data_IF_623681432325
#
_entry.id   IF_623681432325
#
_cell.length_a   1.000
_cell.length_b   1.000
_cell.length_c   1.000
_cell.angle_alpha   90.00
_cell.angle_beta   90.00
_cell.angle_gamma   90.00
#
_symmetry.space_group_name_H-M   'P 1'
#
loop_
_entity.id
_entity.type
_entity.pdbx_description
1 polymer ?
#
# COMPACT_ATOMS: atom_id res chain seq x y z
N UNK A 1 -11.59 -14.23 34.45
CA UNK A 1 -12.02 -13.47 33.27
C UNK A 1 -10.89 -12.40 33.74
N UNK A 2 -10.23 -12.05 32.51
CA UNK A 2 -9.15 -11.30 32.34
C UNK A 2 -9.18 -10.61 31.20
N UNK A 3 -9.44 -9.62 31.05
CA UNK A 3 -9.72 -8.95 30.09
C UNK A 3 -8.58 -8.08 29.72
N UNK A 4 -7.78 -8.62 28.66
CA UNK A 4 -6.60 -7.63 28.07
C UNK A 4 -7.44 -6.28 27.60
N UNK A 5 -6.52 -5.39 27.55
CA UNK A 5 -7.31 -3.91 27.01
C UNK A 5 -6.05 -3.98 26.48
N UNK A 6 -6.52 -3.79 24.74
CA UNK A 6 -5.32 -3.61 24.03
C UNK A 6 -5.87 -1.62 23.58
N UNK A 7 -4.34 -1.75 24.01
CA UNK A 7 -3.47 0.41 23.53
C UNK A 7 -3.61 0.37 22.16
N UNK A 8 -4.54 0.40 21.66
CA UNK A 8 -4.53 1.30 20.46
C UNK A 8 -4.30 2.21 20.77
N UNK A 9 -3.23 2.95 20.29
CA UNK A 9 -2.53 3.95 20.19
C UNK A 9 -3.03 4.70 18.83
N UNK A 10 -3.97 6.09 19.39
CA UNK A 10 -4.53 6.58 17.93
C UNK A 10 -3.77 7.60 17.62
N UNK A 11 -3.53 8.09 16.28
CA UNK A 11 -3.08 9.52 15.39
C UNK A 11 -3.25 10.60 16.80
N UNK A 12 -4.47 10.78 17.02
CA UNK A 12 -4.26 11.64 18.33
C UNK A 12 -3.09 11.92 19.28
N UNK A 13 -2.99 10.83 19.53
CA UNK A 13 -2.08 11.13 21.12
C UNK A 13 -0.98 11.45 20.95
N UNK A 14 -0.35 11.21 19.23
CA UNK A 14 0.87 11.39 18.53
C UNK A 14 0.68 13.32 18.84
N UNK A 15 -0.34 13.44 18.42
CA UNK A 15 -0.27 14.87 17.95
C UNK A 15 0.04 15.68 19.20
N UNK A 16 -1.14 15.36 20.80
CA UNK A 16 -0.77 16.22 22.03
C UNK A 16 0.22 15.78 22.87
N UNK A 17 1.23 14.98 22.46
CA UNK A 17 2.81 14.94 22.82
C UNK A 17 3.65 16.68 23.01
N UNK A 18 3.05 16.94 22.53
CA UNK A 18 3.88 18.10 22.21
C UNK A 18 3.69 19.87 23.00
N UNK A 19 2.89 19.28 23.97
CA UNK A 19 2.25 20.50 25.05
C UNK A 19 2.40 19.95 26.46
N UNK A 20 3.19 19.22 27.05
CA UNK A 20 3.48 18.70 27.97
C UNK A 20 5.11 17.95 28.33
N UNK A 21 5.51 19.50 28.22
CA UNK A 21 7.00 19.45 28.65
C UNK A 21 7.46 20.89 29.41
N UNK A 22 6.76 21.24 30.33
CA UNK A 22 7.20 22.35 31.20
C UNK A 22 7.76 22.17 32.96
N UNK A 23 9.04 22.41 32.42
CA UNK A 23 9.66 21.92 33.73
C UNK A 23 11.20 23.23 33.88
N UNK A 24 11.53 23.85 34.44
CA UNK A 24 12.02 25.41 34.94
C UNK A 24 13.27 24.43 35.34
N UNK A 25 14.24 24.69 35.25
CA UNK A 25 15.61 25.22 36.38
C UNK A 25 17.02 25.86 35.48
N UNK A 26 17.99 26.94 36.02
CA UNK A 26 17.76 27.91 35.30
C UNK A 26 19.44 27.98 34.26
N UNK A 27 19.83 28.43 33.64
CA UNK A 27 21.38 28.65 32.89
C UNK A 27 21.65 29.85 32.92
N UNK A 28 22.89 30.20 33.61
CA UNK A 28 23.17 31.46 33.76
C UNK A 28 23.19 32.59 33.09
N UNK A 29 22.73 33.74 32.90
CA UNK A 29 22.99 35.18 31.97
C UNK A 29 24.14 35.31 31.49
N UNK A 30 25.24 34.57 30.15
CA UNK A 30 25.75 35.42 29.71
C UNK A 30 25.81 36.02 28.76
N UNK A 31 25.59 37.64 29.03
CA UNK A 31 24.87 38.55 28.04
C UNK A 31 25.86 38.66 26.69
N UNK A 32 25.50 38.18 25.57
CA UNK A 32 26.09 38.17 24.49
C UNK A 32 25.58 39.30 23.98
N UNK A 33 26.41 40.65 23.64
CA UNK A 33 24.95 41.96 23.53
C UNK A 33 24.98 41.59 21.65
N UNK A 34 24.05 40.66 20.94
CA UNK A 34 23.90 41.28 19.80
C UNK A 34 23.41 42.82 19.50
N UNK A 35 24.62 43.15 18.54
CA UNK A 35 24.79 44.26 17.94
C UNK A 35 23.41 44.40 17.62
N UNK A 36 22.51 45.13 16.86
CA UNK A 36 21.32 45.37 16.69
C UNK A 36 22.05 45.66 15.18
N UNK A 37 22.03 45.08 14.47
CA UNK A 37 21.95 44.68 12.90
C UNK A 37 20.70 45.66 12.22
N UNK A 38 20.84 46.68 11.65
CA UNK A 38 20.17 47.50 10.97
C UNK A 38 19.56 47.26 10.11
N UNK A 39 17.61 47.10 10.33
CA UNK A 39 17.35 46.45 9.25
C UNK A 39 17.41 47.32 7.86
N UNK A 40 17.95 46.93 6.76
CA UNK A 40 18.46 47.74 5.55
C UNK A 40 16.86 47.55 4.75
N UNK A 41 15.84 48.52 5.05
CA UNK A 41 14.67 49.36 4.75
C UNK A 41 14.91 48.53 3.03
N UNK A 42 14.55 47.52 2.56
CA UNK A 42 14.00 47.23 1.04
C UNK A 42 13.52 48.49 0.22
N UNK A 43 14.25 48.64 -0.91
CA UNK A 43 13.93 50.12 -1.43
C UNK A 43 12.55 50.25 -2.27
N UNK A 44 12.15 50.76 -1.82
CA UNK A 44 10.58 50.75 -2.15
C UNK A 44 10.70 50.32 -4.19
N UNK A 45 10.15 48.94 -4.29
CA UNK A 45 10.00 48.94 -5.88
C UNK A 45 9.28 49.71 -6.35
N UNK A 46 10.21 50.84 -7.11
CA UNK A 46 9.42 51.42 -8.10
C UNK A 46 8.64 50.61 -9.22
N UNK A 47 7.51 49.81 -9.46
CA UNK A 47 7.08 49.37 -10.15
C UNK A 47 6.37 49.99 -11.41
N UNK A 48 7.00 50.78 -12.10
CA UNK A 48 7.21 51.20 -13.27
C UNK A 48 5.79 50.47 -13.82
N UNK A 49 4.66 51.05 -13.84
CA UNK A 49 3.86 50.75 -14.54
C UNK A 49 3.52 50.78 -15.88
N UNK A 50 3.36 49.47 -16.52
CA UNK A 50 3.80 49.03 -17.96
C UNK A 50 2.43 49.31 -18.41
N UNK A 51 2.85 50.31 -19.21
CA UNK A 51 1.58 50.27 -20.56
C UNK A 51 0.37 49.68 -20.77
N UNK A 52 -0.46 49.52 -21.04
CA UNK A 52 -1.49 48.07 -21.75
C UNK A 52 -1.37 48.86 -23.57
N UNK A 53 -1.17 47.38 -24.33
CA UNK A 53 -1.23 47.65 -25.65
C UNK A 53 -2.46 47.70 -25.70
N UNK A 54 -2.87 48.51 -27.45
CA UNK A 54 -4.21 48.64 -27.81
C UNK A 54 -5.13 47.70 -27.95
N UNK A 55 -4.89 46.67 -28.24
CA UNK A 55 -5.58 45.02 -27.85
C UNK A 55 -5.26 44.50 -27.31
N UNK A 56 -5.31 44.89 -25.60
CA UNK A 56 -5.27 44.10 -24.43
C UNK A 56 -4.47 42.76 -24.73
N UNK A 57 -3.84 42.33 -25.64
CA UNK A 57 -3.24 40.91 -25.34
C UNK A 57 -2.11 41.04 -25.47
N UNK A 58 -1.29 40.82 -24.58
CA UNK A 58 0.08 40.80 -24.11
C UNK A 58 0.67 38.74 -24.40
N UNK A 59 1.33 39.01 -25.90
CA UNK A 59 1.82 38.12 -26.01
C UNK A 59 3.33 37.74 -25.76
N UNK A 60 3.82 38.00 -25.14
CA UNK A 60 5.00 37.63 -24.43
C UNK A 60 5.35 37.76 -22.75
N UNK A 61 5.46 36.84 -22.21
CA UNK A 61 5.64 36.78 -20.74
C UNK A 61 6.55 37.49 -20.32
N UNK A 62 6.70 38.59 -19.31
CA UNK A 62 7.20 39.70 -18.94
C UNK A 62 9.16 38.90 -18.36
N UNK A 63 9.71 39.10 -18.89
CA UNK A 63 11.14 38.38 -18.20
C UNK A 63 11.58 38.67 -16.96
N UNK A 64 11.69 38.08 -16.05
CA UNK A 64 11.80 38.29 -14.92
C UNK A 64 13.78 38.36 -14.60
N UNK A 65 14.27 39.82 -13.98
CA UNK A 65 15.94 39.22 -13.95
C UNK A 65 16.09 38.72 -13.02
N UNK A 66 17.52 38.03 -13.85
CA UNK A 66 18.31 36.76 -13.59
C UNK A 66 18.72 36.72 -12.19
N UNK A 67 18.60 37.62 -11.43
CA UNK A 67 18.80 37.97 -9.80
C UNK A 67 17.45 37.42 -9.01
N UNK A 68 16.62 37.37 -9.37
CA UNK A 68 15.17 36.79 -8.98
C UNK A 68 15.32 35.35 -8.82
N UNK A 69 16.33 34.81 -9.53
CA UNK A 69 16.26 33.10 -9.45
C UNK A 69 16.96 33.19 -8.40
N UNK A 70 16.36 32.54 -7.09
CA UNK A 70 16.87 31.99 -5.80
C UNK A 70 18.16 30.87 -5.94
N UNK A 71 19.30 31.48 -6.28
CA UNK A 71 20.42 30.95 -6.48
C UNK A 71 20.50 30.32 -4.84
N UNK A 72 19.90 29.39 -4.47
CA UNK A 72 20.36 28.24 -3.51
C UNK A 72 21.39 27.68 -3.53
N UNK A 73 22.69 27.55 -2.99
CA UNK A 73 23.27 26.19 -3.28
C UNK A 73 22.69 24.97 -3.04
N UNK A 74 22.54 24.49 -3.96
CA UNK A 74 21.09 23.39 -4.46
C UNK A 74 20.93 22.69 -3.23
N UNK A 75 19.75 21.80 -3.20
CA UNK A 75 19.32 20.62 -1.82
C UNK A 75 19.83 19.84 -1.81
N UNK A 76 21.29 20.24 -1.62
CA UNK A 76 22.92 18.75 -1.75
C UNK A 76 22.10 18.20 0.39
N UNK A 77 21.24 17.02 0.19
CA UNK A 77 20.98 16.74 1.72
C UNK A 77 22.54 16.13 2.05
N UNK A 78 22.94 16.35 3.22
CA UNK A 78 23.93 15.88 3.92
C UNK A 78 24.29 14.22 3.46
N UNK A 79 25.52 13.51 3.33
CA UNK A 79 25.73 12.07 3.44
C UNK A 79 25.20 11.10 4.29
N UNK A 80 25.62 11.90 5.64
CA UNK A 80 24.43 11.42 6.79
C UNK A 80 22.85 11.06 6.44
N UNK A 81 22.05 12.23 5.97
CA UNK A 81 20.98 12.46 6.11
C UNK A 81 20.14 11.45 4.47
N UNK A 82 21.00 11.00 3.88
CA UNK A 82 21.25 9.82 2.71
C UNK A 82 21.04 9.04 3.07
N UNK A 83 22.00 8.46 3.96
CA UNK A 83 22.25 7.20 4.37
C UNK A 83 21.12 6.80 5.44
N UNK A 84 20.54 7.70 5.86
CA UNK A 84 19.13 7.41 7.05
C UNK A 84 18.15 6.99 6.25
N UNK A 85 17.95 8.22 4.63
CA UNK A 85 16.66 8.22 3.57
C UNK A 85 16.99 6.57 3.44
N UNK A 86 17.84 6.14 3.21
CA UNK A 86 17.97 4.52 2.18
C UNK A 86 18.07 3.58 3.29
N UNK A 87 18.38 3.71 4.43
CA UNK A 87 18.02 3.01 5.62
C UNK A 87 16.43 2.85 5.86
N UNK A 88 15.85 3.62 5.95
CA UNK A 88 14.15 3.92 5.84
C UNK A 88 13.50 3.64 5.25
N UNK A 89 14.17 3.20 3.44
CA UNK A 89 13.63 3.10 2.58
C UNK A 89 13.24 1.55 2.51
N UNK A 90 14.70 0.93 2.92
CA UNK A 90 14.91 -0.65 3.17
C UNK A 90 14.10 -0.70 4.39
N UNK A 91 13.86 -0.65 5.42
CA UNK A 91 12.86 -0.70 6.31
C UNK A 91 11.37 -1.07 5.95
N UNK A 92 11.06 0.11 4.79
CA UNK A 92 10.15 -0.16 4.90
C UNK A 92 9.92 -1.05 3.55
N UNK A 93 10.45 -1.20 2.47
CA UNK A 93 10.18 -2.11 1.76
C UNK A 93 10.38 -3.57 1.98
N UNK A 94 11.66 -4.25 3.11
CA UNK A 94 11.30 -5.37 3.86
C UNK A 94 10.15 -5.25 3.97
N UNK A 95 9.34 -4.53 5.00
CA UNK A 95 8.30 -4.64 5.73
C UNK A 95 7.44 -5.00 4.70
N UNK A 96 6.72 -4.32 3.91
CA UNK A 96 6.33 -4.38 3.05
C UNK A 96 5.95 -5.75 1.90
N UNK A 97 7.59 -6.40 1.42
CA UNK A 97 7.80 -7.81 1.25
C UNK A 97 6.99 -8.37 2.12
N UNK A 98 7.19 -8.46 3.65
CA UNK A 98 7.07 -9.29 4.23
C UNK A 98 5.56 -9.31 4.41
N UNK A 99 4.73 -8.24 4.05
CA UNK A 99 3.36 -8.67 4.61
C UNK A 99 2.88 -9.58 3.16
N UNK A 100 3.62 -8.62 2.33
CA UNK A 100 2.72 -9.47 0.63
C UNK A 100 3.39 -11.06 0.98
N UNK A 101 4.52 -11.57 1.24
CA UNK A 101 4.75 -13.08 1.31
C UNK A 101 4.18 -13.63 2.10
N UNK A 102 3.31 -13.13 3.35
CA UNK A 102 2.60 -13.74 4.24
C UNK A 102 1.17 -13.96 3.29
N UNK A 103 0.42 -12.47 2.92
CA UNK A 103 -0.81 -12.95 2.20
C UNK A 103 -0.45 -13.99 0.49
N UNK A 104 0.57 -14.08 0.42
CA UNK A 104 0.72 -14.68 -0.49
C UNK A 104 0.31 -16.19 -0.01
N UNK A 105 1.31 -16.90 0.87
CA UNK A 105 1.73 -18.03 1.81
C UNK A 105 0.10 -17.97 2.33
N UNK A 106 -0.16 -17.44 2.95
CA UNK A 106 -2.04 -17.93 3.23
C UNK A 106 -3.07 -18.20 2.05
N UNK A 107 -3.03 -17.38 0.52
CA UNK A 107 -3.71 -18.05 -0.52
C UNK A 107 -3.03 -19.12 -1.06
N UNK A 108 -2.06 -19.81 -1.12
CA UNK A 108 -1.43 -20.70 -1.59
C UNK A 108 -1.67 -21.86 -0.34
N UNK A 109 -2.04 -21.63 0.76
CA UNK A 109 -2.17 -23.40 1.40
C UNK A 109 -3.68 -22.89 1.07
N UNK A 110 -4.85 -21.67 0.99
CA UNK A 110 -5.88 -22.26 1.49
C UNK A 110 -6.39 -22.34 -0.47
N UNK A 111 -5.69 -22.70 -1.39
CA UNK A 111 -5.63 -22.92 -2.70
C UNK A 111 -5.13 -24.43 -2.58
N UNK A 112 -4.43 -25.03 -2.05
CA UNK A 112 -3.66 -26.23 -1.89
C UNK A 112 -4.73 -27.40 -0.53
N UNK A 113 -5.29 -26.52 0.20
CA UNK A 113 -6.25 -27.39 0.91
C UNK A 113 -7.59 -27.40 -0.17
N UNK A 114 -7.72 -26.57 -0.71
CA UNK A 114 -9.37 -26.48 -1.84
C UNK A 114 -8.91 -27.65 -2.79
N UNK A 115 -7.90 -27.73 -3.42
CA UNK A 115 -7.05 -29.23 -4.04
C UNK A 115 -7.68 -29.81 -3.32
N UNK A 116 -6.79 -30.13 -2.57
CA UNK A 116 -7.24 -31.58 -1.32
C UNK A 116 -8.59 -32.11 -1.47
N UNK A 117 -9.38 -31.16 -0.65
CA UNK A 117 -11.05 -31.42 -0.57
C UNK A 117 -11.57 -31.86 -1.98
N UNK A 118 -11.24 -31.39 -3.17
CA UNK A 118 -11.56 -31.82 -4.43
C UNK A 118 -11.39 -33.27 -4.55
N UNK A 119 -10.50 -33.13 -4.24
CA UNK A 119 -9.50 -34.61 -4.79
C UNK A 119 -9.87 -35.57 -4.03
N UNK A 120 -10.24 -35.34 -2.77
CA UNK A 120 -11.04 -36.26 -1.33
C UNK A 120 -12.75 -36.20 -1.76
N UNK A 121 -13.17 -35.56 -2.11
CA UNK A 121 -14.63 -35.44 -2.74
C UNK A 121 -14.61 -36.13 -3.90
N UNK A 122 -13.65 -36.12 -4.86
CA UNK A 122 -13.92 -37.16 -6.39
C UNK A 122 -13.62 -38.51 -5.34
N UNK A 123 -12.55 -38.63 -5.28
CA UNK A 123 -12.13 -40.06 -4.85
C UNK A 123 -14.04 -40.69 -4.14
N UNK A 124 -14.32 -39.77 -2.56
CA UNK A 124 -15.29 -40.17 -2.11
C UNK A 124 -16.81 -40.74 -3.25
N UNK A 125 -16.80 -39.65 -3.76
CA UNK A 125 -18.06 -39.89 -4.74
C UNK A 125 -17.76 -41.23 -5.74
N UNK A 126 -16.52 -41.21 -6.31
CA UNK A 126 -16.18 -42.59 -7.01
C UNK A 126 -16.29 -43.55 -5.71
N UNK A 127 -16.26 -43.84 -4.59
CA UNK A 127 -16.02 -44.79 -3.87
C UNK A 127 -17.60 -44.97 -3.26
N UNK A 128 -18.10 -43.89 -3.06
CA UNK A 128 -19.57 -43.83 -3.14
C UNK A 128 -21.56 -43.93 -3.62
N UNK A 129 -19.83 -44.04 -5.00
CA UNK A 129 -20.93 -44.46 -6.37
C UNK A 129 -22.04 -45.68 -6.21
N UNK A 130 -23.18 -46.19 -5.94
CA UNK A 130 -23.80 -47.64 -6.00
C UNK A 130 -24.10 -47.56 -7.23
N UNK A 131 -23.60 -49.12 -7.94
CA UNK A 131 -23.53 -48.93 -9.93
C UNK A 131 -24.38 -50.45 -9.15
N UNK A 132 -25.56 -50.58 -9.69
CA UNK A 132 -26.49 -51.62 -10.46
C UNK A 132 -25.66 -53.02 -11.59
N UNK A 133 -25.45 -53.88 -11.31
CA UNK A 133 -24.89 -54.56 -12.33
C UNK A 133 -25.83 -55.12 -12.76
N UNK A 134 -25.75 -54.91 -14.12
CA UNK A 134 -26.84 -55.59 -15.40
C UNK A 134 -26.33 -56.78 -15.99
N UNK A 135 -26.98 -57.37 -15.46
CA UNK A 135 -26.86 -59.10 -15.56
C UNK A 135 -27.55 -59.27 -17.19
N UNK A 136 -28.89 -58.69 -17.40
CA UNK A 136 -29.22 -58.93 -19.16
C UNK A 136 -29.10 -57.69 -19.78
N UNK A 137 -28.44 -58.04 -21.03
CA UNK A 137 -28.11 -56.61 -21.47
C UNK A 137 -29.22 -56.48 -22.64
N UNK A 138 -30.03 -57.37 -23.19
CA UNK A 138 -31.34 -57.35 -24.31
C UNK A 138 -32.16 -56.24 -23.60
N UNK A 139 -32.12 -55.64 -22.18
CA UNK A 139 -32.81 -54.96 -21.67
C UNK A 139 -32.47 -53.15 -22.01
N UNK A 140 -30.96 -53.16 -21.81
CA UNK A 140 -30.18 -52.06 -22.35
C UNK A 140 -30.87 -52.07 -24.04
N UNK A 141 -30.89 -52.72 -24.99
CA UNK A 141 -30.76 -52.77 -26.22
C UNK A 141 -32.65 -52.28 -26.75
N UNK A 142 -33.13 -52.76 -25.70
CA UNK A 142 -34.64 -52.21 -25.96
C UNK A 142 -35.40 -51.15 -25.33
N UNK A 143 -34.30 -50.84 -24.62
CA UNK A 143 -34.56 -48.96 -24.29
C UNK A 143 -34.36 -47.76 -25.28
N UNK A 144 -35.37 -46.96 -24.81
CA UNK A 144 -35.68 -45.60 -25.95
C UNK A 144 -34.74 -45.23 -25.34
N UNK A 145 -33.75 -44.65 -26.56
CA UNK A 145 -32.73 -43.44 -26.90
C UNK A 145 -32.31 -42.14 -25.33
N UNK A 146 -33.72 -41.69 -25.17
CA UNK A 146 -33.70 -40.93 -24.19
C UNK A 146 -32.81 -41.37 -22.97
N UNK A 147 -33.33 -42.38 -22.59
CA UNK A 147 -33.22 -43.36 -21.43
C UNK A 147 -31.51 -43.78 -21.13
N UNK A 148 -31.25 -44.37 -22.53
CA UNK A 148 -29.34 -44.71 -22.80
C UNK A 148 -28.63 -43.35 -22.38
N UNK A 149 -29.51 -42.33 -22.77
CA UNK A 149 -28.65 -40.72 -22.29
C UNK A 149 -28.16 -40.50 -20.78
N UNK A 150 -29.34 -40.98 -20.13
CA UNK A 150 -29.14 -41.13 -18.85
C UNK A 150 -28.72 -42.39 -17.91
N UNK A 151 -28.51 -43.48 -19.23
CA UNK A 151 -27.10 -44.60 -18.13
C UNK A 151 -25.55 -44.24 -18.14
N UNK A 152 -24.86 -43.70 -17.47
CA UNK A 152 -23.25 -43.92 -17.21
C UNK A 152 -22.71 -45.11 -17.11
N UNK A 153 -21.62 -45.92 -17.74
CA UNK A 153 -20.71 -47.34 -17.63
C UNK A 153 -20.05 -46.91 -16.50
N UNK A 154 -20.19 -47.62 -15.28
CA UNK A 154 -19.10 -47.97 -14.64
C UNK A 154 -18.34 -49.43 -14.75
N UNK A 155 -16.99 -49.52 -14.18
CA UNK A 155 -16.06 -50.66 -14.16
C UNK A 155 -16.70 -50.86 -13.15
N UNK A 156 -16.66 -52.47 -12.87
CA UNK A 156 -16.95 -53.09 -11.20
C UNK A 156 -15.55 -54.46 -10.98
N UNK A 157 -15.21 -54.11 -12.12
CA UNK A 157 -13.86 -55.51 -12.28
C UNK A 157 -13.06 -55.11 -12.16
N UNK A 158 -12.59 -53.80 -11.46
CA UNK A 158 -11.18 -53.44 -10.85
C UNK A 158 -11.44 -53.52 -9.30
N UNK A 159 -11.71 -53.97 -8.54
CA UNK A 159 -11.76 -54.97 -7.22
C UNK A 159 -10.81 -55.49 -7.30
#
# INVERSE_FOLDING_TARGET
MTEAQETVTRMEDLLNSKSLVEGKEPIVDTGHQKSKKAEKKKPAIITVIKGKPKSGRIWKEQKTRFSSIIKTRGIRQSFEKKQKLREDLKRVKDMSRAIIEQKKAEKEAKKQRRIENLKRAEENRKKSEVVQVIRNTAKIKRMKKKQLRMIEKRDTNNM
#
